data_IF_230460620125
#
_entry.id   IF_230460620125
#
_cell.length_a   1.000
_cell.length_b   1.000
_cell.length_c   1.000
_cell.angle_alpha   90.00
_cell.angle_beta   90.00
_cell.angle_gamma   90.00
#
_symmetry.space_group_name_H-M   'P 1'
#
loop_
_entity.id
_entity.type
_entity.pdbx_description
1 polymer ?
#
# COMPACT_ATOMS: atom_id res chain seq x y z
N UNK A 1 15.98 -12.72 -3.11
CA UNK A 1 15.57 -14.04 -2.89
C UNK A 1 14.97 -14.61 -1.06
N UNK A 2 14.10 -14.88 -1.04
CA UNK A 2 14.32 -14.99 0.85
C UNK A 2 13.06 -16.40 0.95
N UNK A 3 12.53 -15.64 1.93
CA UNK A 3 11.28 -16.60 2.54
C UNK A 3 9.93 -16.59 2.58
N UNK A 4 9.45 -15.07 2.47
CA UNK A 4 8.19 -14.71 2.27
C UNK A 4 8.00 -13.54 3.61
N UNK A 5 9.52 -13.07 3.87
CA UNK A 5 9.64 -12.15 5.59
C UNK A 5 8.78 -10.49 4.50
N UNK A 6 8.18 -9.98 5.30
CA UNK A 6 7.68 -8.71 5.21
C UNK A 6 8.84 -7.62 6.14
N UNK A 7 9.39 -6.75 5.54
CA UNK A 7 10.11 -5.82 5.92
C UNK A 7 9.32 -4.26 5.82
N UNK A 8 9.90 -3.97 7.39
CA UNK A 8 9.07 -2.17 6.96
C UNK A 8 10.15 -1.36 7.76
N UNK A 9 10.27 -0.09 6.66
CA UNK A 9 10.76 0.64 6.90
C UNK A 9 10.29 2.41 6.77
N UNK A 10 10.34 3.31 7.50
CA UNK A 10 10.89 4.72 7.22
C UNK A 10 9.70 5.43 8.91
N UNK A 11 10.38 5.08 9.64
CA UNK A 11 9.40 5.43 11.13
C UNK A 11 8.06 5.09 11.10
N UNK A 12 7.29 4.10 10.71
CA UNK A 12 6.23 3.62 10.39
C UNK A 12 5.61 2.97 12.28
N UNK A 13 4.74 3.47 12.84
CA UNK A 13 4.02 2.93 13.98
C UNK A 13 3.18 1.72 13.75
N UNK A 14 2.45 1.28 14.96
CA UNK A 14 1.95 -0.21 14.97
C UNK A 14 0.79 -0.24 13.66
N UNK A 15 0.07 0.67 13.84
CA UNK A 15 -0.83 0.72 12.82
C UNK A 15 -0.60 0.87 11.42
N UNK A 16 0.44 1.32 11.06
CA UNK A 16 0.62 1.68 9.56
C UNK A 16 1.13 0.33 9.41
N UNK A 17 1.80 -0.50 10.28
CA UNK A 17 2.68 -2.26 10.27
C UNK A 17 1.43 -2.92 10.22
N UNK A 18 0.57 -3.03 10.63
CA UNK A 18 -1.05 -3.72 10.54
C UNK A 18 -1.91 -3.06 9.13
N UNK A 19 -1.54 -2.26 8.86
CA UNK A 19 -2.04 -1.91 7.44
C UNK A 19 -1.50 -2.57 6.33
N UNK A 20 -0.01 -2.61 6.63
CA UNK A 20 1.09 -2.73 5.69
C UNK A 20 0.34 -4.73 5.42
N UNK A 21 0.51 -5.31 6.48
CA UNK A 21 0.29 -6.54 6.78
C UNK A 21 -0.80 -7.13 6.08
N UNK A 22 -1.86 -6.54 6.37
CA UNK A 22 -3.15 -6.34 5.71
C UNK A 22 -2.89 -6.17 4.38
N UNK A 23 -2.74 -5.48 3.53
CA UNK A 23 -2.49 -5.27 2.36
C UNK A 23 -1.56 -6.60 1.76
N UNK A 24 -0.48 -7.00 2.63
CA UNK A 24 0.25 -8.04 1.90
C UNK A 24 -0.77 -9.51 2.08
N UNK A 25 -1.40 -9.55 3.11
CA UNK A 25 -2.27 -11.19 3.53
C UNK A 25 -3.19 -10.99 2.17
N UNK A 26 -4.08 -9.87 2.09
CA UNK A 26 -4.94 -9.49 0.96
C UNK A 26 -4.55 -10.20 -0.33
N UNK A 27 -3.57 -9.52 -0.93
CA UNK A 27 -2.79 -9.71 -1.94
C UNK A 27 -2.73 -11.07 -1.87
N UNK A 28 -2.12 -12.06 -1.11
CA UNK A 28 -2.07 -13.41 -0.99
C UNK A 28 -3.31 -14.60 -1.08
N UNK A 29 -4.54 -13.99 -0.25
CA UNK A 29 -5.48 -14.03 -0.17
C UNK A 29 -6.35 -14.15 -2.01
N UNK A 30 -5.55 -13.00 -2.56
CA UNK A 30 -6.81 -12.97 -3.99
C UNK A 30 -5.55 -13.29 -4.88
N UNK A 31 -4.42 -14.25 -4.80
CA UNK A 31 -3.49 -13.95 -5.70
C UNK A 31 -3.76 -14.69 -7.23
N UNK A 32 -4.58 -15.77 -6.81
CA UNK A 32 -5.34 -16.25 -8.49
C UNK A 32 -6.36 -15.57 -9.03
N UNK A 33 -6.72 -14.65 -8.10
CA UNK A 33 -7.74 -13.63 -8.71
C UNK A 33 -7.16 -12.82 -9.59
N UNK A 34 -5.65 -12.02 -9.00
CA UNK A 34 -5.21 -11.05 -9.41
C UNK A 34 -4.16 -11.34 -10.69
N UNK A 35 -3.96 -13.46 -10.82
CA UNK A 35 -3.03 -13.37 -11.60
C UNK A 35 -1.91 -13.57 -11.31
N UNK A 36 -1.42 -13.58 -10.31
CA UNK A 36 -0.27 -13.35 -9.25
C UNK A 36 0.12 -15.47 -9.31
N UNK A 37 1.58 -15.03 -9.42
CA UNK A 37 1.81 -16.90 -8.95
C UNK A 37 2.21 -16.89 -7.92
N UNK A 38 2.09 -17.53 -6.90
CA UNK A 38 1.73 -18.29 -5.54
C UNK A 38 3.08 -18.45 -5.18
N UNK A 39 4.25 -18.95 -5.71
CA UNK A 39 5.68 -19.14 -5.48
C UNK A 39 6.29 -17.87 -4.88
N UNK A 40 5.74 -17.03 -5.54
CA UNK A 40 6.73 -15.25 -5.57
C UNK A 40 6.72 -15.48 -4.15
N UNK A 41 5.39 -15.78 -3.03
CA UNK A 41 5.01 -14.99 -2.03
C UNK A 41 6.05 -15.92 -0.85
N UNK A 42 6.78 -16.80 -1.36
CA UNK A 42 7.61 -18.03 -0.69
C UNK A 42 9.16 -17.82 -0.98
N UNK A 43 9.59 -17.49 -2.14
CA UNK A 43 10.71 -17.48 -2.93
C UNK A 43 11.54 -16.08 -2.57
N UNK A 44 10.33 -15.16 -2.39
CA UNK A 44 11.18 -13.65 -2.17
C UNK A 44 10.46 -13.03 -0.71
N UNK A 45 11.45 -12.27 -0.19
CA UNK A 45 11.27 -11.12 0.99
C UNK A 45 10.54 -10.18 -0.08
N UNK A 46 9.95 -8.99 0.84
CA UNK A 46 9.13 -8.37 0.73
C UNK A 46 9.98 -7.02 1.31
N UNK A 47 10.06 -5.63 0.81
CA UNK A 47 10.47 -4.65 1.69
C UNK A 47 9.47 -3.48 1.32
N UNK A 48 8.70 -2.92 2.27
CA UNK A 48 8.00 -2.06 2.22
C UNK A 48 8.69 -0.62 2.96
N UNK A 49 9.18 0.34 1.91
CA UNK A 49 9.79 1.44 2.61
C UNK A 49 8.54 3.27 2.51
N UNK A 50 8.20 3.66 3.96
CA UNK A 50 7.63 4.47 3.52
C UNK A 50 8.87 5.80 3.77
N UNK A 51 8.83 6.84 2.58
CA UNK A 51 9.80 8.07 2.91
C UNK A 51 9.51 9.01 3.94
N UNK A 52 10.66 9.98 4.42
CA UNK A 52 10.25 11.00 5.24
C UNK A 52 10.50 10.23 6.75
N UNK A 53 11.07 9.68 7.09
CA UNK A 53 11.91 8.74 8.41
C UNK A 53 11.58 9.82 9.45
N UNK A 54 12.04 10.52 9.37
CA UNK A 54 11.96 12.19 10.51
C UNK A 54 10.40 11.97 10.85
N UNK A 55 9.57 11.76 10.57
CA UNK A 55 7.96 11.87 10.64
C UNK A 55 7.48 10.87 10.82
N UNK A 56 7.25 10.65 12.32
CA UNK A 56 5.95 9.36 12.54
C UNK A 56 5.16 9.13 11.56
N UNK A 57 4.41 8.12 11.18
CA UNK A 57 3.56 8.20 10.64
C UNK A 57 2.78 6.86 11.14
N UNK A 58 1.59 6.72 11.94
CA UNK A 58 0.83 5.95 12.70
C UNK A 58 -0.92 5.73 12.11
N UNK A 59 -0.45 6.10 10.84
CA UNK A 59 -2.28 5.72 10.30
C UNK A 59 -2.32 5.00 9.34
N UNK A 60 -4.03 4.51 9.43
CA UNK A 60 -4.33 3.38 8.58
C UNK A 60 -4.18 3.96 6.99
N UNK A 61 -4.30 5.05 6.66
CA UNK A 61 -4.55 6.05 5.26
C UNK A 61 -4.20 5.28 4.32
N UNK A 62 -2.55 4.59 4.38
CA UNK A 62 -1.65 4.44 2.99
C UNK A 62 -2.49 2.73 2.79
N UNK A 63 -3.19 2.02 3.33
CA UNK A 63 -2.89 0.48 3.38
C UNK A 63 -3.87 -0.14 1.45
N UNK A 64 -4.65 1.37 0.97
CA UNK A 64 -4.78 0.75 -0.89
C UNK A 64 -3.30 1.07 -1.32
N UNK A 65 -2.35 1.86 -1.09
CA UNK A 65 -1.51 2.43 -1.66
C UNK A 65 -0.31 1.35 -1.30
N UNK A 66 -0.50 0.62 -0.11
CA UNK A 66 0.69 -0.34 -0.15
C UNK A 66 -0.12 -1.67 -0.78
N UNK A 67 -1.06 -1.80 -0.82
CA UNK A 67 -1.79 -3.19 -1.43
C UNK A 67 -1.44 -3.23 -3.02
N UNK A 68 -1.53 -1.44 -4.19
CA UNK A 68 -1.27 -1.31 -4.76
C UNK A 68 0.21 -1.66 -5.12
N UNK A 69 0.75 -1.42 -4.83
CA UNK A 69 2.31 -1.72 -4.66
C UNK A 69 3.17 -2.69 -4.66
N UNK A 70 2.08 -3.53 -3.85
CA UNK A 70 2.71 -4.75 -4.16
C UNK A 70 2.26 -5.75 -5.05
N UNK A 71 1.06 -5.48 -5.35
CA UNK A 71 0.35 -6.26 -6.68
C UNK A 71 0.98 -5.72 -7.69
N UNK A 72 1.33 -4.51 -7.99
CA UNK A 72 2.46 -3.62 -9.15
C UNK A 72 3.56 -4.64 -9.36
N UNK A 73 4.64 -4.88 -8.07
CA UNK A 73 5.81 -5.50 -7.89
C UNK A 73 5.73 -6.82 -8.37
N UNK A 74 4.25 -7.85 -7.81
CA UNK A 74 4.25 -9.12 -8.12
C UNK A 74 3.77 -9.22 -9.70
N UNK A 75 3.17 -8.81 -10.36
CA UNK A 75 2.74 -8.62 -11.71
C UNK A 75 3.63 -8.28 -12.80
N UNK A 76 4.84 -7.68 -12.00
CA UNK A 76 5.64 -6.80 -13.07
C UNK A 76 5.18 -5.68 -13.96
N UNK A 77 3.98 -4.67 -13.22
CA UNK A 77 3.14 -3.69 -13.86
C UNK A 77 3.67 -2.31 -13.12
N UNK A 78 4.18 -1.68 -14.02
CA UNK A 78 4.02 -0.26 -13.30
C UNK A 78 2.63 0.62 -13.15
N UNK A 79 2.62 1.43 -11.90
CA UNK A 79 2.39 2.18 -11.57
C UNK A 79 1.84 3.55 -12.40
N UNK A 80 0.38 3.81 -12.38
CA UNK A 80 0.39 5.92 -12.91
C UNK A 80 1.02 6.57 -12.45
N UNK A 81 1.70 7.27 -12.23
CA UNK A 81 2.71 8.32 -11.87
C UNK A 81 1.72 9.49 -11.60
N UNK A 82 0.67 9.63 -12.71
CA UNK A 82 -0.05 10.64 -12.57
C UNK A 82 -1.23 10.40 -11.52
N UNK A 83 -1.36 9.40 -10.58
CA UNK A 83 -2.91 8.88 -9.84
C UNK A 83 -1.99 9.13 -8.27
N UNK A 84 -2.66 9.58 -7.88
CA UNK A 84 -2.49 10.00 -5.78
C UNK A 84 -3.94 8.40 -5.22
N UNK A 85 -3.60 8.16 -4.14
CA UNK A 85 -4.36 7.45 -3.45
C UNK A 85 -4.48 7.43 -2.07
N UNK A 86 -5.91 7.57 -1.22
CA UNK A 86 -5.59 7.76 -0.12
C UNK A 86 -6.58 6.09 0.04
N UNK A 87 -6.82 5.51 1.45
CA UNK A 87 -7.23 4.63 1.82
C UNK A 87 -7.68 3.86 2.96
N UNK A 88 -7.87 3.00 3.93
CA UNK A 88 -7.58 2.34 4.96
C UNK A 88 -8.46 0.74 4.18
N UNK A 89 -7.50 -0.25 4.22
CA UNK A 89 -8.12 -1.39 3.62
C UNK A 89 -8.06 -2.30 4.59
N UNK A 90 -8.87 -3.10 4.73
CA UNK A 90 -9.58 -4.65 5.20
C UNK A 90 -9.00 -5.55 4.76
N UNK A 91 -8.70 -6.90 5.75
CA UNK A 91 -8.56 -8.39 5.46
C UNK A 91 -9.87 -8.77 4.42
N UNK A 92 -10.94 -8.39 3.98
CA UNK A 92 -11.85 -8.25 3.37
C UNK A 92 -11.88 -7.37 1.89
N UNK A 93 -11.07 -6.43 1.83
CA UNK A 93 -10.33 -6.33 0.76
C UNK A 93 -11.73 -4.83 0.42
N UNK A 94 -12.14 -4.30 1.41
CA UNK A 94 -12.62 -2.55 1.48
C UNK A 94 -12.08 -1.47 1.24
N UNK A 95 -12.27 -0.83 1.11
CA UNK A 95 -11.62 0.58 1.36
C UNK A 95 -12.16 1.24 2.05
N UNK A 96 -11.72 1.76 3.58
CA UNK A 96 -12.64 2.72 4.39
C UNK A 96 -12.21 3.94 4.46
N UNK A 97 -13.59 4.57 4.83
CA UNK A 97 -12.59 6.22 4.87
C UNK A 97 -11.82 6.77 5.68
N UNK A 98 -11.13 8.05 5.28
CA UNK A 98 -9.81 8.29 6.19
C UNK A 98 -10.34 9.97 6.06
N UNK A 99 -9.64 10.08 7.05
CA UNK A 99 -9.44 11.83 7.72
C UNK A 99 -8.46 12.51 6.74
N UNK A 100 -8.70 14.16 6.73
CA UNK A 100 -8.37 14.71 6.17
C UNK A 100 -7.86 14.86 4.92
N UNK A 101 -9.29 14.60 3.87
CA UNK A 101 -9.30 14.32 2.45
C UNK A 101 -9.57 15.97 2.01
N UNK A 102 -9.64 17.11 2.84
CA UNK A 102 -9.52 18.65 2.15
C UNK A 102 -8.18 18.40 2.28
N UNK A 103 -7.01 18.06 3.06
CA UNK A 103 -5.27 18.65 2.67
C UNK A 103 -4.98 17.67 2.24
N UNK A 104 -5.40 16.74 1.89
CA UNK A 104 -4.71 15.50 1.28
C UNK A 104 -4.76 15.68 -0.58
N UNK A 105 -6.51 16.59 -0.68
CA UNK A 105 -6.61 16.82 -2.09
C UNK A 105 -5.82 18.15 -2.29
N UNK A 106 -5.99 18.92 -1.41
CA UNK A 106 -4.88 20.28 -2.05
C UNK A 106 -3.68 20.02 -2.32
N UNK A 107 -2.75 19.13 -1.64
CA UNK A 107 -1.59 18.42 -1.76
C UNK A 107 -1.33 17.86 -2.98
N UNK A 108 -2.29 16.80 -2.99
CA UNK A 108 -2.42 16.12 -4.58
C UNK A 108 -2.48 17.34 -5.99
N UNK A 109 -3.15 18.06 -5.57
CA UNK A 109 -3.16 19.24 -6.71
C UNK A 109 -2.14 20.57 -6.62
N UNK A 110 -1.41 20.48 -5.47
CA UNK A 110 -0.02 21.35 -5.35
C UNK A 110 1.28 20.63 -6.69
N UNK A 111 0.91 19.20 -6.15
CA UNK A 111 1.84 17.83 -6.62
C UNK A 111 1.15 18.05 -8.00
N UNK A 112 0.53 18.50 -8.90
CA UNK A 112 -0.15 19.02 -9.92
C UNK A 112 -0.82 17.51 -10.61
N UNK A 113 -0.96 16.37 -9.42
CA UNK A 113 -1.52 15.07 -9.58
C UNK A 113 -3.31 15.36 -9.86
N UNK A 114 -3.48 14.71 -11.16
CA UNK A 114 -4.91 14.85 -11.72
C UNK A 114 -6.16 14.11 -11.14
N UNK A 115 -5.46 12.70 -11.25
CA UNK A 115 -6.44 11.75 -10.31
C UNK A 115 -6.43 11.27 -8.97
N UNK A 116 -7.13 11.36 -8.24
CA UNK A 116 -6.74 11.29 -6.70
C UNK A 116 -8.21 10.06 -6.52
N UNK A 117 -7.62 9.05 -5.89
CA UNK A 117 -8.58 7.69 -5.68
C UNK A 117 -9.15 7.98 -4.05
N UNK A 118 -10.27 7.45 -3.77
CA UNK A 118 -10.57 7.85 -3.01
C UNK A 118 -11.59 6.88 -2.16
N UNK A 119 -11.82 6.60 -0.76
CA UNK A 119 -12.78 5.56 -0.35
C UNK A 119 -14.25 5.76 -0.87
#
# INVERSE_FOLDING_TARGET
PGKGNLQLTGQIGDVMKESAQTAFSIVKANAKKLKIDSDQFSKFDYHIHVPAGAVPKDGPSAGAAMFTSLVSLLLGKQTRPDVAMTGEITLRGLVLPVGGLKEKILAAKQAGIKTVILP
#
